data_IF_704487115782
#
_entry.id   IF_704487115782
#
_cell.length_a   1.000
_cell.length_b   1.000
_cell.length_c   1.000
_cell.angle_alpha   90.00
_cell.angle_beta   90.00
_cell.angle_gamma   90.00
#
_symmetry.space_group_name_H-M   'P 1'
#
loop_
_entity.id
_entity.type
_entity.pdbx_description
1 polymer ?
#
# COMPACT_ATOMS: atom_id res chain seq x y z
N UNK A 1 25.30 3.63 -3.03
CA UNK A 1 24.64 4.10 -2.34
C UNK A 1 23.32 5.17 -2.88
N UNK A 2 23.22 5.12 -4.41
CA UNK A 2 21.95 6.13 -4.75
C UNK A 2 20.90 5.05 -4.53
N UNK A 3 20.35 4.25 -4.75
CA UNK A 3 19.54 3.38 -4.23
C UNK A 3 18.87 3.51 -3.00
N UNK A 4 19.59 3.73 -2.01
CA UNK A 4 19.53 4.18 -0.55
C UNK A 4 18.64 5.63 -0.33
N UNK A 5 19.46 6.61 -1.18
CA UNK A 5 18.98 8.00 -0.91
C UNK A 5 17.59 7.88 -1.95
N UNK A 6 17.21 7.20 -2.85
CA UNK A 6 15.73 7.16 -3.56
C UNK A 6 14.88 6.66 -2.57
N UNK A 7 15.27 5.79 -1.63
CA UNK A 7 14.44 4.84 -0.86
C UNK A 7 14.13 5.55 0.23
N UNK A 8 14.78 6.62 0.83
CA UNK A 8 14.53 7.60 2.15
C UNK A 8 13.80 9.17 1.29
N UNK A 9 13.84 9.33 0.19
CA UNK A 9 13.27 10.85 -0.20
C UNK A 9 11.71 9.85 -0.72
N UNK A 10 11.33 8.24 -0.69
CA UNK A 10 10.59 7.53 -1.16
C UNK A 10 9.47 7.49 0.15
N UNK A 11 10.33 7.45 1.68
CA UNK A 11 9.92 7.38 2.87
C UNK A 11 9.56 8.46 3.09
N UNK A 12 10.10 9.74 3.15
CA UNK A 12 9.72 11.42 3.52
C UNK A 12 8.42 11.31 3.24
N UNK A 13 6.92 10.86 3.33
CA UNK A 13 5.72 11.47 3.36
C UNK A 13 4.82 9.96 3.72
N UNK A 14 4.13 10.86 4.26
CA UNK A 14 3.61 10.40 5.74
C UNK A 14 2.29 9.29 4.92
N UNK A 15 1.34 9.27 3.31
CA UNK A 15 0.63 8.60 2.82
C UNK A 15 1.65 7.50 2.43
N UNK A 16 2.76 7.36 1.84
CA UNK A 16 3.78 6.56 1.35
C UNK A 16 3.86 5.81 2.96
N UNK A 17 3.66 6.38 3.86
CA UNK A 17 4.36 5.62 5.29
C UNK A 17 3.30 4.56 5.43
N UNK A 18 1.97 5.99 5.14
CA UNK A 18 0.78 4.64 5.61
C UNK A 18 0.67 3.45 4.46
N UNK A 19 0.65 3.67 3.09
CA UNK A 19 0.86 2.74 2.36
C UNK A 19 1.71 1.47 3.01
N UNK A 20 2.76 1.50 3.20
CA UNK A 20 4.18 1.08 3.51
C UNK A 20 3.34 0.03 4.54
N UNK A 21 2.79 0.36 5.20
CA UNK A 21 2.15 -0.07 6.62
C UNK A 21 1.38 -1.55 6.67
N UNK A 22 0.23 -0.71 5.98
CA UNK A 22 -1.02 -1.74 5.39
C UNK A 22 -0.10 -2.94 4.61
N UNK A 23 0.78 -2.53 3.59
CA UNK A 23 1.57 -3.68 3.40
C UNK A 23 2.23 -4.51 4.09
N UNK A 24 2.87 -4.15 4.88
CA UNK A 24 3.72 -4.38 5.94
C UNK A 24 3.19 -5.63 7.18
N UNK A 25 1.96 -5.04 7.60
CA UNK A 25 1.09 -5.41 8.44
C UNK A 25 -0.14 -6.72 7.36
N UNK A 26 -0.54 -6.45 6.36
CA UNK A 26 -1.53 -7.45 5.81
C UNK A 26 -1.27 -9.04 5.63
N UNK A 27 0.36 -9.25 5.42
CA UNK A 27 0.47 -10.53 5.02
C UNK A 27 -0.04 -11.05 3.42
N UNK A 28 -0.78 -10.09 2.88
CA UNK A 28 -1.18 -10.46 1.37
C UNK A 28 -0.59 -9.61 0.56
N UNK A 29 -0.84 -9.59 -0.66
CA UNK A 29 -1.05 -8.60 -1.49
C UNK A 29 -2.44 -7.96 -1.53
N UNK A 30 -2.58 -6.41 -1.50
CA UNK A 30 -3.37 -5.54 -1.69
C UNK A 30 -3.69 -4.90 -3.06
N UNK A 31 -5.16 -4.66 -3.36
CA UNK A 31 -5.28 -3.96 -4.96
C UNK A 31 -5.35 -2.62 -4.33
N UNK A 32 -5.12 -1.71 -5.78
CA UNK A 32 -5.22 -0.28 -5.81
C UNK A 32 -6.29 -0.15 -5.46
N UNK A 33 -7.46 -0.27 -5.51
CA UNK A 33 -8.63 0.34 -5.16
C UNK A 33 -8.46 0.29 -3.45
N UNK A 34 -8.43 -0.89 -2.52
CA UNK A 34 -8.14 -1.64 -1.44
C UNK A 34 -7.85 0.07 -0.53
N UNK A 35 -6.21 0.71 -1.47
CA UNK A 35 -5.94 1.30 -0.88
C UNK A 35 -6.68 2.62 -0.49
N UNK A 36 -7.35 3.11 -1.87
CA UNK A 36 -7.92 4.03 -1.90
C UNK A 36 -9.42 4.06 -1.11
N UNK A 37 -9.91 3.14 -0.61
CA UNK A 37 -10.93 2.77 0.25
C UNK A 37 -10.17 3.14 1.54
N UNK A 38 -8.95 2.19 1.87
CA UNK A 38 -8.70 2.40 3.17
C UNK A 38 -8.18 3.60 3.72
N UNK A 39 -6.81 4.48 2.82
CA UNK A 39 -6.44 5.56 3.08
C UNK A 39 -7.42 6.88 3.00
N UNK A 40 -9.17 6.57 2.06
CA UNK A 40 -9.33 7.67 1.66
C UNK A 40 -8.84 8.88 1.30
N UNK A 41 -8.08 8.34 -0.31
CA UNK A 41 -7.06 8.64 -1.00
C UNK A 41 -7.88 8.71 -2.56
N UNK A 42 -7.49 9.83 -3.30
CA UNK A 42 -8.27 9.63 -5.05
C UNK A 42 -7.11 8.06 -5.48
N UNK A 43 -7.75 7.75 -6.42
CA UNK A 43 -6.93 7.01 -7.48
C UNK A 43 -5.82 7.33 -8.18
N UNK A 44 -5.74 8.48 -8.36
CA UNK A 44 -4.50 9.27 -9.07
C UNK A 44 -3.33 9.18 -8.25
N UNK A 45 -3.92 9.99 -6.62
CA UNK A 45 -2.76 10.13 -5.37
C UNK A 45 -2.36 8.47 -5.25
N UNK A 46 -2.94 7.43 -5.00
CA UNK A 46 -2.59 6.39 -4.48
C UNK A 46 -1.86 5.70 -6.14
N UNK A 47 -2.07 5.97 -6.97
CA UNK A 47 -1.35 5.36 -8.56
C UNK A 47 0.20 6.63 -8.53
N UNK A 48 0.10 7.79 -7.81
CA UNK A 48 1.43 8.17 -8.01
C UNK A 48 2.28 8.14 -6.97
N UNK A 49 2.33 7.95 -5.74
CA UNK A 49 2.53 7.29 -4.53
C UNK A 49 3.11 5.70 -5.11
N UNK A 50 2.60 4.54 -5.54
CA UNK A 50 2.84 3.48 -5.84
C UNK A 50 4.05 3.64 -7.08
N UNK A 51 3.84 4.55 -8.11
CA UNK A 51 5.03 4.68 -8.74
C UNK A 51 5.96 4.94 -7.97
N UNK A 52 6.27 6.13 -7.28
CA UNK A 52 7.17 6.41 -6.22
C UNK A 52 7.92 4.98 -5.42
N UNK A 53 7.35 4.85 -4.89
CA UNK A 53 7.38 3.32 -4.24
C UNK A 53 7.98 2.16 -5.15
N UNK A 54 7.50 1.92 -5.83
CA UNK A 54 8.24 1.31 -7.07
C UNK A 54 9.40 1.32 -7.71
N UNK A 55 9.22 2.77 -7.72
CA UNK A 55 10.62 3.19 -8.39
C UNK A 55 11.99 3.04 -7.49
N UNK A 56 11.59 3.64 -6.52
CA UNK A 56 12.45 3.41 -5.00
C UNK A 56 12.48 1.74 -4.66
N UNK A 57 11.93 0.70 -5.69
CA UNK A 57 12.34 -0.53 -4.95
C UNK A 57 11.98 -1.61 -3.69
N UNK A 58 10.80 -0.04 -2.85
CA UNK A 58 10.13 -0.59 -2.00
C UNK A 58 8.77 -1.77 -2.17
N UNK A 59 8.17 -1.70 -3.17
CA UNK A 59 6.71 -2.76 -3.56
C UNK A 59 7.21 -3.22 -5.04
N UNK A 60 6.33 -4.07 -4.96
CA UNK A 60 6.09 -4.62 -6.34
C UNK A 60 4.77 -4.83 -6.90
N UNK A 61 4.18 -4.96 -8.15
CA UNK A 61 3.01 -5.28 -8.29
C UNK A 61 2.65 -6.40 -9.28
N UNK A 62 1.34 -7.19 -9.16
CA UNK A 62 1.30 -7.96 -9.83
C UNK A 62 -0.11 -7.76 -10.55
N UNK A 63 -0.65 -7.91 -11.77
CA UNK A 63 -2.03 -7.65 -12.81
C UNK A 63 -2.22 -8.78 -12.33
N UNK A 64 -3.70 -8.84 -12.47
CA UNK A 64 -4.79 -9.64 -12.05
C UNK A 64 -6.05 -9.62 -13.25
N UNK A 65 -6.47 -9.91 -14.30
CA UNK A 65 -7.70 -8.88 -15.23
C UNK A 65 -6.93 -7.65 -15.13
N UNK A 66 -8.60 -6.99 -14.77
CA UNK A 66 -8.28 -5.35 -14.13
C UNK A 66 -8.02 -4.81 -13.20
N UNK A 67 -7.31 -5.71 -12.43
CA UNK A 67 -6.49 -5.42 -11.36
C UNK A 67 -5.21 -5.25 -10.81
N UNK A 68 -4.39 -4.78 -9.97
CA UNK A 68 -3.41 -4.44 -9.52
C UNK A 68 -3.15 -4.37 -8.10
N UNK A 69 -1.95 -5.65 -7.98
CA UNK A 69 -1.92 -5.90 -6.60
C UNK A 69 -0.74 -5.65 -6.55
N UNK A 70 -0.66 -5.26 -4.71
CA UNK A 70 0.58 -4.45 -4.15
C UNK A 70 1.33 -5.36 -3.47
N UNK A 71 2.42 -5.96 -3.36
CA UNK A 71 3.60 -6.34 -1.91
C UNK A 71 4.75 -5.93 -1.60
N UNK A 72 5.26 -5.69 -0.19
CA UNK A 72 6.50 -5.48 -0.55
C UNK A 72 7.57 -5.84 -1.31
N UNK A 73 8.93 -5.74 -1.84
CA UNK A 73 9.71 -6.22 -2.10
C UNK A 73 10.20 -7.47 -1.37
N UNK A 74 10.86 -7.98 -1.90
CA UNK A 74 12.02 -9.43 -1.37
C UNK A 74 12.26 -8.87 0.01
N UNK A 75 11.99 -9.85 0.93
CA UNK A 75 13.15 -9.53 2.57
C UNK A 75 14.61 -9.86 2.63
N UNK A 76 15.06 -10.43 0.98
CA UNK A 76 16.31 -11.48 1.24
C UNK A 76 17.25 -10.27 1.45
N UNK A 77 16.96 -9.00 1.21
CA UNK A 77 17.96 -7.86 1.41
C UNK A 77 17.88 -7.52 2.87
N UNK A 78 19.29 -7.65 3.52
CA UNK A 78 19.11 -7.31 4.73
C UNK A 78 18.82 -5.93 5.44
N UNK A 79 19.13 -5.17 4.77
CA UNK A 79 18.64 -3.34 4.96
C UNK A 79 17.23 -3.19 4.57
N UNK A 80 16.40 -3.49 3.53
CA UNK A 80 15.08 -3.73 3.43
C UNK A 80 14.82 -4.45 4.66
N UNK A 81 14.76 -5.54 4.94
CA UNK A 81 14.23 -6.65 6.12
C UNK A 81 14.23 -5.51 7.49
N UNK A 82 15.32 -4.87 7.39
CA UNK A 82 15.39 -4.50 9.09
C UNK A 82 14.41 -3.16 8.70
N UNK A 83 14.39 -2.18 7.34
CA UNK A 83 13.97 -0.95 7.06
C UNK A 83 12.03 -1.36 7.22
N UNK A 84 11.45 -2.17 6.54
CA UNK A 84 9.95 -2.82 7.03
C UNK A 84 10.18 -3.16 8.17
N UNK A 85 10.85 -3.81 9.24
CA UNK A 85 10.73 -3.37 10.63
C UNK A 85 10.59 -2.24 11.60
N UNK A 86 11.08 -1.38 10.69
CA UNK A 86 11.55 -0.54 11.47
C UNK A 86 10.15 0.48 11.59
N UNK A 87 9.30 0.58 10.26
CA UNK A 87 8.38 0.99 9.05
C UNK A 87 7.35 0.53 10.04
N UNK A 88 7.43 -1.07 10.82
CA UNK A 88 6.22 -1.98 11.30
C UNK A 88 6.23 -1.43 12.84
N UNK A 89 7.40 -0.82 13.04
CA UNK A 89 7.37 0.15 14.55
C UNK A 89 6.86 1.31 15.08
N UNK A 90 6.79 2.03 13.74
CA UNK A 90 5.65 3.10 13.67
C UNK A 90 4.84 2.95 14.65
N UNK A 91 4.20 3.63 16.03
CA UNK A 91 3.27 4.08 16.64
C UNK A 91 1.79 3.32 15.57
N UNK A 92 0.91 2.54 15.71
CA UNK A 92 -0.29 2.58 15.36
C UNK A 92 -1.49 3.47 15.40
N UNK A 93 -1.13 4.57 16.34
CA UNK A 93 -2.37 5.65 16.25
C UNK A 93 -2.65 6.64 15.06
N UNK A 94 -1.06 6.84 14.31
CA UNK A 94 -1.31 7.24 12.99
C UNK A 94 -1.85 6.60 11.85
N UNK A 95 -1.77 5.00 11.84
CA UNK A 95 -2.46 4.61 10.83
C UNK A 95 -3.66 3.77 11.76
N UNK A 96 -4.00 3.95 12.92
CA UNK A 96 -5.27 2.89 13.46
C UNK A 96 -6.58 2.79 12.62
N UNK A 97 -7.04 3.90 11.53
CA UNK A 97 -8.06 4.07 11.02
C UNK A 97 -7.99 3.34 9.73
N UNK A 98 -6.84 3.33 9.32
CA UNK A 98 -6.55 2.66 7.86
C UNK A 98 -6.72 1.57 8.28
N UNK A 99 -5.92 1.15 9.29
CA UNK A 99 -6.11 -0.54 9.15
C UNK A 99 -7.06 -0.74 9.53
N UNK A 100 -8.30 -0.15 10.72
CA UNK A 100 -9.59 -0.40 10.41
C UNK A 100 -10.84 -0.57 9.21
N UNK A 101 -10.26 0.23 8.47
CA UNK A 101 -10.76 0.29 7.23
C UNK A 101 -10.54 -0.68 6.46
N UNK A 102 -9.24 -0.50 6.46
CA UNK A 102 -8.58 -2.08 5.32
C UNK A 102 -9.34 -3.15 6.04
N UNK A 103 -9.26 -3.77 6.82
CA UNK A 103 -9.72 -4.98 7.91
C UNK A 103 -11.04 -5.03 7.21
N UNK A 104 -12.16 -4.04 7.02
CA UNK A 104 -13.44 -3.98 6.80
C UNK A 104 -13.50 -4.67 5.09
N UNK A 105 -12.56 -3.63 4.59
CA UNK A 105 -12.22 -3.57 2.91
C UNK A 105 -11.88 -4.89 2.45
N UNK A 106 -11.06 -6.23 3.20
CA UNK A 106 -10.88 -7.11 2.76
C UNK A 106 -11.84 -8.26 3.33
N UNK A 107 -12.45 -8.33 4.13
CA UNK A 107 -13.81 -9.02 4.74
C UNK A 107 -14.95 -8.68 3.65
N UNK A 108 -14.90 -7.85 2.38
CA UNK A 108 -15.64 -8.03 1.24
C UNK A 108 -15.02 -8.73 -0.13
N UNK A 109 -13.52 -9.58 0.18
CA UNK A 109 -13.32 -10.23 -1.16
C UNK A 109 -14.26 -11.15 -1.15
N UNK A 110 -14.48 -11.06 -2.43
CA UNK A 110 -14.51 -12.55 -3.01
C UNK A 110 -13.54 -13.63 -3.91
N UNK A 111 -13.69 -14.80 -2.66
CA UNK A 111 -12.66 -16.10 -3.77
C UNK A 111 -11.41 -14.90 -3.04
N UNK A 112 -10.92 -14.65 -2.23
CA UNK A 112 -9.73 -13.69 -1.79
C UNK A 112 -9.48 -12.64 -2.98
N UNK A 113 -10.46 -12.04 -3.71
CA UNK A 113 -10.00 -11.11 -4.69
C UNK A 113 -10.91 -9.96 -4.46
N UNK A 114 -10.34 -8.72 -4.82
CA UNK A 114 -11.23 -7.55 -4.78
C UNK A 114 -11.66 -7.60 -6.34
N UNK A 115 -12.89 -7.84 -6.00
CA UNK A 115 -14.05 -7.81 -7.76
C UNK A 115 -14.83 -6.85 -7.18
N UNK A 116 -15.02 -5.79 -6.25
CA UNK A 116 -15.57 -4.59 -6.51
C UNK A 116 -15.09 -3.40 -6.76
N UNK A 117 -14.29 -3.25 -6.82
CA UNK A 117 -13.64 -1.85 -7.51
C UNK A 117 -13.84 -0.92 -6.15
N UNK A 118 -13.50 0.50 -5.93
CA UNK A 118 -13.38 1.35 -5.30
C UNK A 118 -14.62 1.12 -4.45
N UNK A 119 -15.56 1.09 -3.35
CA UNK A 119 -16.12 1.20 -2.85
C UNK A 119 -16.58 3.09 -1.49
N UNK A 120 -15.87 3.65 -1.79
CA UNK A 120 -15.79 4.47 -0.69
C UNK A 120 -16.64 5.63 -2.25
N UNK A 121 -17.89 5.77 -2.05
CA UNK A 121 -18.61 7.07 -3.13
C UNK A 121 -18.09 8.01 -3.37
N UNK A 122 -17.22 8.90 -2.28
CA UNK A 122 -16.07 9.96 -2.40
C UNK A 122 -15.44 10.06 -3.71
N UNK A 123 -14.77 8.78 -3.87
CA UNK A 123 -14.06 8.23 -4.98
C UNK A 123 -14.15 7.27 -6.20
N UNK A 124 -15.58 6.52 -5.85
CA UNK A 124 -16.00 6.10 -6.76
C UNK A 124 -16.44 7.22 -8.02
N UNK A 125 -16.15 8.19 -8.66
CA UNK A 125 -16.41 8.87 -9.55
C UNK A 125 -15.53 9.06 -10.23
N UNK A 126 -15.98 7.61 -11.95
CA UNK A 126 -15.28 7.66 -12.67
C UNK A 126 -14.27 6.21 -12.76
N UNK A 127 -14.83 5.19 -13.33
CA UNK A 127 -14.06 4.33 -13.58
C UNK A 127 -14.65 4.40 -15.05
#
# INVERSE_FOLDING_TARGET
MENHVEMFKALSDKTRIRIMRLLIDSGTEICGCEFVDSLEESQYNISRHMKVLKHAGLIKERKEGRWVYYSVTDRKDSFKKMLYKLIGCIPEDIVKNDQKRFKKRLDIRVKGKCLLGIQNKRFAKTQ
#
